data_IF_634153966545
#
_entry.id   IF_634153966545
#
_cell.length_a   1.000
_cell.length_b   1.000
_cell.length_c   1.000
_cell.angle_alpha   90.00
_cell.angle_beta   90.00
_cell.angle_gamma   90.00
#
_symmetry.space_group_name_H-M   'P 1'
#
loop_
_entity.id
_entity.type
_entity.pdbx_description
1 polymer ?
#
# COMPACT_ATOMS: atom_id res chain seq x y z
N UNK A 1 -15.67 14.34 13.69
CA UNK A 1 -14.82 14.09 13.77
C UNK A 1 -14.22 12.68 13.18
N UNK A 2 -13.54 12.51 12.20
CA UNK A 2 -12.99 11.04 11.82
C UNK A 2 -11.79 11.06 12.20
N UNK A 3 -11.25 9.50 12.11
CA UNK A 3 -10.09 9.17 12.68
C UNK A 3 -9.59 8.17 11.26
N UNK A 4 -8.23 8.29 11.04
CA UNK A 4 -8.04 7.04 10.42
C UNK A 4 -6.28 5.90 10.98
N UNK A 5 -7.06 4.61 10.85
CA UNK A 5 -6.11 4.05 11.72
C UNK A 5 -5.53 2.93 10.42
N UNK A 6 -3.91 2.66 10.99
CA UNK A 6 -2.94 2.09 9.99
C UNK A 6 -2.63 0.43 10.69
N UNK A 7 -2.95 -0.62 9.96
CA UNK A 7 -2.36 -1.55 10.38
C UNK A 7 -1.65 -2.49 9.55
N UNK A 8 -0.56 -2.75 10.27
CA UNK A 8 0.62 -3.51 9.16
C UNK A 8 0.01 -4.96 9.35
N UNK A 9 0.22 -5.71 8.59
CA UNK A 9 0.28 -7.23 8.60
C UNK A 9 1.33 -7.79 8.03
N UNK A 10 1.50 -8.83 9.16
CA UNK A 10 3.03 -9.13 9.68
C UNK A 10 3.40 -10.18 8.69
N UNK A 11 2.36 -10.54 7.51
CA UNK A 11 2.32 -11.61 6.31
C UNK A 11 1.71 -11.56 4.78
N UNK A 12 2.19 -11.39 3.98
CA UNK A 12 1.23 -11.06 2.67
C UNK A 12 0.40 -12.64 2.55
N UNK A 13 -0.78 -12.39 3.03
CA UNK A 13 -1.58 -13.77 3.22
C UNK A 13 -2.83 -13.52 2.36
N UNK A 14 -3.97 -13.91 2.00
CA UNK A 14 -5.09 -13.95 1.50
C UNK A 14 -6.07 -13.80 2.73
N UNK A 15 -6.50 -12.76 2.98
CA UNK A 15 -7.27 -12.38 4.16
C UNK A 15 -9.12 -12.62 3.61
N UNK A 16 -9.86 -13.11 4.56
CA UNK A 16 -11.49 -12.84 3.98
C UNK A 16 -12.29 -11.32 4.66
N UNK A 17 -12.64 -10.74 4.01
CA UNK A 17 -13.49 -9.70 4.39
C UNK A 17 -14.19 -9.66 6.01
N UNK A 18 -14.44 -10.80 6.14
CA UNK A 18 -14.72 -11.11 8.04
C UNK A 18 -13.96 -11.05 8.84
N UNK A 19 -12.17 -11.33 8.22
CA UNK A 19 -11.34 -11.55 8.65
C UNK A 19 -10.43 -10.50 8.94
N UNK A 20 -10.49 -9.37 7.92
CA UNK A 20 -10.41 -7.85 7.99
C UNK A 20 -11.28 -6.97 8.95
N UNK A 21 -12.79 -7.54 8.91
CA UNK A 21 -13.50 -6.59 9.92
C UNK A 21 -13.31 -7.49 11.09
N UNK A 22 -12.68 -8.30 11.20
CA UNK A 22 -12.41 -8.99 12.86
C UNK A 22 -10.87 -7.96 13.60
N UNK A 23 -10.49 -7.84 12.81
CA UNK A 23 -9.38 -7.10 12.97
C UNK A 23 -9.53 -5.98 13.06
N UNK A 24 -10.48 -5.05 12.10
CA UNK A 24 -10.73 -4.02 12.02
C UNK A 24 -11.52 -3.56 13.70
N UNK A 25 -12.00 -4.51 14.18
CA UNK A 25 -12.97 -4.36 14.84
C UNK A 25 -12.30 -4.10 16.21
N UNK A 26 -11.12 -4.82 16.58
CA UNK A 26 -10.32 -4.76 17.27
C UNK A 26 -9.59 -3.08 17.83
N UNK A 27 -9.17 -2.43 16.43
CA UNK A 27 -8.76 -1.50 16.51
C UNK A 27 -9.33 0.17 16.94
N UNK A 28 -10.61 -0.48 15.98
CA UNK A 28 -12.15 0.86 16.60
C UNK A 28 -12.70 0.59 17.86
N UNK A 29 -12.61 -0.68 18.70
CA UNK A 29 -13.04 -0.67 20.02
C UNK A 29 -11.80 -0.17 20.86
N UNK A 30 -10.53 -0.37 20.45
CA UNK A 30 -9.29 0.51 21.61
C UNK A 30 -9.73 2.09 20.78
N UNK A 31 -10.02 2.21 19.99
CA UNK A 31 -9.90 3.82 19.69
C UNK A 31 -11.16 4.66 20.34
N UNK A 32 -12.57 3.96 20.17
CA UNK A 32 -13.15 4.33 20.93
C UNK A 32 -13.81 4.07 22.49
N UNK A 33 -13.24 3.43 22.93
CA UNK A 33 -12.88 3.17 24.93
C UNK A 33 -11.67 4.60 25.14
N UNK A 34 -11.16 4.94 24.17
CA UNK A 34 -10.39 6.31 24.81
C UNK A 34 -11.23 7.82 23.77
N UNK A 35 -11.44 7.40 23.19
CA UNK A 35 -11.80 8.83 22.30
C UNK A 35 -13.40 8.83 21.36
N UNK A 36 -14.18 9.54 21.76
CA UNK A 36 -15.45 9.96 20.72
C UNK A 36 -15.09 10.06 19.21
N UNK A 37 -15.58 9.62 18.26
CA UNK A 37 -15.10 9.83 16.79
C UNK A 37 -16.58 9.91 16.33
N UNK A 38 -16.36 10.27 14.65
CA UNK A 38 -18.01 9.81 14.41
C UNK A 38 -18.25 8.68 13.51
N UNK A 39 -15.93 8.30 12.78
CA UNK A 39 -16.12 7.56 11.85
C UNK A 39 -14.49 7.18 11.93
N UNK A 40 -14.59 6.21 11.46
CA UNK A 40 -12.78 5.48 11.78
C UNK A 40 -12.49 4.59 10.42
N UNK A 41 -11.39 4.37 9.64
CA UNK A 41 -11.01 3.54 8.13
C UNK A 41 -9.72 3.14 8.99
N UNK A 42 -10.13 2.39 8.36
CA UNK A 42 -8.95 1.21 9.02
C UNK A 42 -8.33 0.51 7.27
N UNK A 43 -6.94 1.27 6.91
CA UNK A 43 -5.95 0.96 6.04
C UNK A 43 -4.87 -0.79 7.01
N UNK A 44 -5.19 -1.40 5.66
CA UNK A 44 -4.40 -2.69 6.16
C UNK A 44 -3.10 -2.29 4.42
N UNK A 45 -1.94 -2.57 5.46
CA UNK A 45 -0.59 -2.91 4.37
C UNK A 45 0.10 -3.59 4.64
N UNK A 46 0.60 -4.34 3.32
CA UNK A 46 1.63 -5.71 3.59
C UNK A 46 2.65 -5.23 4.50
N UNK A 47 3.85 -6.36 4.57
CA UNK A 47 4.86 -6.33 5.55
C UNK A 47 5.64 -5.77 4.46
N UNK A 48 6.67 -4.88 4.93
CA UNK A 48 7.90 -3.69 4.70
C UNK A 48 7.22 -2.78 4.05
N UNK A 49 5.62 -2.48 3.59
CA UNK A 49 5.55 -1.48 3.35
C UNK A 49 5.88 0.09 4.16
N UNK A 50 5.73 1.12 3.29
CA UNK A 50 5.77 2.42 3.90
C UNK A 50 4.77 2.73 3.90
N UNK A 51 4.11 2.83 5.50
CA UNK A 51 2.59 3.62 5.83
C UNK A 51 1.91 5.19 5.18
N UNK A 52 0.99 4.93 4.08
CA UNK A 52 0.94 6.32 3.63
C UNK A 52 2.08 6.22 2.27
N UNK A 53 2.80 5.81 2.00
CA UNK A 53 3.34 6.23 0.65
C UNK A 53 3.09 4.36 -0.04
N UNK A 54 3.05 3.85 0.56
CA UNK A 54 2.18 2.39 -1.10
C UNK A 54 1.36 2.94 -0.90
N UNK A 55 0.28 1.64 -1.52
CA UNK A 55 -0.84 1.17 -1.93
C UNK A 55 -1.60 0.24 -0.29
N UNK A 56 -2.23 0.68 0.17
CA UNK A 56 -3.03 0.07 1.06
C UNK A 56 -3.93 -1.42 0.57
N UNK A 57 -3.25 -2.81 1.01
CA UNK A 57 -3.42 -3.79 0.84
C UNK A 57 -5.26 -4.29 0.85
N UNK A 58 -5.88 -3.60 2.17
CA UNK A 58 -7.34 -3.29 2.15
C UNK A 58 -7.80 -2.03 2.79
N UNK A 59 -9.19 -1.68 2.94
CA UNK A 59 -9.61 -0.41 4.06
C UNK A 59 -10.32 -1.15 4.48
N UNK A 60 -11.15 -1.07 5.23
CA UNK A 60 -12.65 -1.30 6.13
C UNK A 60 -13.01 -0.18 6.39
N UNK A 61 -14.00 0.64 7.01
CA UNK A 61 -14.71 1.60 7.13
C UNK A 61 -15.88 1.06 7.95
N UNK A 62 -15.37 1.92 9.33
CA UNK A 62 -16.55 1.97 10.71
C UNK A 62 -17.19 3.05 10.67
N UNK A 63 -18.09 3.31 10.28
CA UNK A 63 -19.22 4.29 10.09
C UNK A 63 -20.27 4.57 9.99
N UNK A 64 -21.30 5.35 10.47
CA UNK A 64 -22.94 5.47 10.01
C UNK A 64 -23.29 4.77 8.93
N UNK A 65 -23.80 3.33 8.87
CA UNK A 65 -24.35 2.46 8.05
C UNK A 65 -22.98 2.42 7.03
N UNK A 66 -22.03 2.11 7.51
CA UNK A 66 -20.87 1.48 7.11
C UNK A 66 -20.45 2.45 5.77
N UNK A 67 -20.89 3.88 5.93
CA UNK A 67 -20.28 4.84 4.91
C UNK A 67 -19.56 5.77 5.64
N UNK A 68 -18.59 5.83 5.24
CA UNK A 68 -17.40 7.43 5.59
C UNK A 68 -17.80 8.25 5.25
N UNK A 69 -18.56 8.74 3.97
CA UNK A 69 -19.28 9.89 3.75
C UNK A 69 -20.36 9.92 4.71
N UNK A 70 -21.01 9.07 5.17
CA UNK A 70 -22.13 9.96 6.67
C UNK A 70 -21.71 9.87 8.16
N UNK A 71 -20.24 10.11 8.26
CA UNK A 71 -19.43 10.45 9.32
C UNK A 71 -20.42 12.07 10.03
N UNK A 72 -20.59 12.91 9.17
CA UNK A 72 -21.24 14.18 9.68
C UNK A 72 -22.81 13.66 10.01
N UNK A 73 -23.72 12.76 9.80
CA UNK A 73 -24.77 12.57 9.97
C UNK A 73 -25.33 12.33 11.11
N UNK A 74 -24.03 11.88 11.91
CA UNK A 74 -24.13 11.62 13.51
C UNK A 74 -23.48 12.33 14.23
N UNK A 75 -23.90 12.50 15.81
CA UNK A 75 -23.69 13.12 16.49
C UNK A 75 -22.14 12.44 17.08
N UNK A 76 -21.29 12.79 17.40
CA UNK A 76 -20.09 12.74 17.99
C UNK A 76 -19.89 11.46 19.32
N UNK A 77 -19.69 10.26 19.04
CA UNK A 77 -19.72 9.29 20.32
C UNK A 77 -21.52 8.66 20.22
N UNK A 78 -22.11 9.09 19.11
CA UNK A 78 -23.63 8.16 18.98
C UNK A 78 -23.01 7.10 17.53
N UNK A 79 -23.30 5.84 17.77
CA UNK A 79 -22.81 4.34 17.51
C UNK A 79 -23.60 3.85 16.90
N UNK A 80 -24.82 4.62 17.34
CA UNK A 80 -26.06 3.52 17.45
C UNK A 80 -26.38 2.73 15.83
N UNK A 81 -25.74 3.66 15.01
CA UNK A 81 -25.83 2.96 13.53
C UNK A 81 -24.74 2.50 12.64
N UNK A 82 -23.92 2.74 13.53
CA UNK A 82 -22.33 1.70 12.40
C UNK A 82 -22.42 0.48 12.28
N UNK A 83 -21.75 0.57 11.25
CA UNK A 83 -21.36 -0.80 10.84
C UNK A 83 -19.97 -0.78 10.05
N UNK A 84 -19.47 -2.19 10.16
CA UNK A 84 -18.08 -2.37 9.10
C UNK A 84 -18.44 -2.67 7.68
N UNK A 85 -17.43 -2.19 7.06
CA UNK A 85 -17.72 -2.16 5.46
C UNK A 85 -16.32 -2.14 4.97
N UNK A 86 -15.75 -3.21 4.33
CA UNK A 86 -15.01 -3.30 3.40
C UNK A 86 -14.76 -2.47 2.44
N UNK A 87 -14.53 -1.77 1.59
CA UNK A 87 -14.28 -0.85 0.68
C UNK A 87 -13.53 -1.79 -0.60
N UNK A 88 -12.02 -2.26 0.02
CA UNK A 88 -11.57 -3.02 -1.32
C UNK A 88 -11.26 -3.96 -0.50
N UNK A 89 -10.83 -5.12 -1.18
CA UNK A 89 -9.88 -6.23 -0.39
C UNK A 89 -9.10 -6.20 -1.35
N UNK A 90 -7.75 -6.58 -1.43
CA UNK A 90 -6.65 -6.63 -2.54
C UNK A 90 -5.63 -8.05 -2.32
N UNK A 91 -5.80 -8.26 -0.79
CA UNK A 91 -4.76 -9.34 0.05
C UNK A 91 -4.16 -10.60 -0.73
N UNK A 92 -5.18 -11.12 -1.00
CA UNK A 92 -4.94 -12.69 -1.73
C UNK A 92 -4.37 -12.13 -3.31
N UNK A 93 -4.47 -10.61 -4.10
CA UNK A 93 -3.65 -11.04 -4.94
C UNK A 93 -2.08 -10.15 -4.74
N UNK A 94 -2.14 -9.99 -3.33
CA UNK A 94 -0.86 -9.38 -3.00
C UNK A 94 0.26 -10.78 -2.38
N UNK A 95 -0.65 -11.59 -1.85
CA UNK A 95 -0.41 -13.28 -1.58
C UNK A 95 0.14 -13.93 -2.80
N UNK A 96 -0.39 -13.41 -3.75
CA UNK A 96 0.21 -14.76 -5.13
C UNK A 96 0.75 -13.78 -6.00
N UNK A 97 1.65 -12.50 -5.55
CA UNK A 97 2.55 -11.60 -6.62
C UNK A 97 3.61 -12.38 -6.33
N UNK A 98 4.22 -12.65 -7.48
CA UNK A 98 5.77 -13.15 -7.78
C UNK A 98 6.76 -12.51 -6.54
N UNK A 99 7.69 -13.04 -6.18
CA UNK A 99 8.61 -12.47 -5.25
C UNK A 99 10.11 -13.20 -5.76
N UNK A 100 10.42 -11.79 -6.80
CA UNK A 100 12.11 -12.45 -6.32
C UNK A 100 13.30 -12.92 -6.11
N UNK A 101 13.82 -13.91 -6.16
CA UNK A 101 14.41 -14.72 -5.03
C UNK A 101 15.99 -14.01 -4.84
N UNK A 102 15.89 -12.87 -4.53
CA UNK A 102 16.96 -11.60 -3.82
C UNK A 102 16.04 -11.38 -2.69
N UNK A 103 17.72 -10.74 -1.54
CA UNK A 103 17.00 -10.57 -0.53
C UNK A 103 16.32 -9.10 -0.45
N UNK A 104 15.71 -9.30 0.50
CA UNK A 104 15.00 -7.34 0.69
C UNK A 104 15.68 -6.37 0.53
N UNK A 105 16.85 -6.22 1.00
CA UNK A 105 17.45 -4.87 0.45
C UNK A 105 18.43 -4.82 -0.63
N UNK A 106 18.60 -5.96 -1.31
CA UNK A 106 19.08 -6.03 -2.30
C UNK A 106 17.85 -5.22 -3.83
N UNK A 107 16.79 -5.89 -3.46
CA UNK A 107 15.12 -5.31 -3.92
C UNK A 107 15.36 -3.74 -4.16
N UNK A 108 15.32 -3.74 -3.10
CA UNK A 108 15.47 -2.22 -2.72
C UNK A 108 16.22 -1.38 -3.41
N UNK A 109 17.63 -1.58 -3.32
CA UNK A 109 18.20 -1.17 -4.19
C UNK A 109 18.23 -1.12 -5.82
N UNK A 110 17.80 -2.07 -6.18
CA UNK A 110 17.48 -2.33 -7.33
C UNK A 110 16.42 -1.32 -8.16
N UNK A 111 15.65 -1.32 -7.19
CA UNK A 111 14.30 -0.13 -7.47
C UNK A 111 14.47 1.19 -7.04
N UNK A 112 15.43 1.31 -6.41
CA UNK A 112 15.93 2.76 -6.14
C UNK A 112 16.80 3.19 -7.46
N UNK A 113 17.95 2.55 -7.88
CA UNK A 113 18.33 2.62 -9.08
C UNK A 113 17.87 2.61 -10.22
N UNK A 114 16.92 1.94 -10.46
CA UNK A 114 15.69 2.26 -11.45
C UNK A 114 15.00 3.05 -11.46
N UNK A 115 14.87 3.49 -10.39
CA UNK A 115 14.13 5.11 -10.38
C UNK A 115 15.29 6.15 -10.34
N UNK A 116 16.31 5.98 -10.33
CA UNK A 116 17.40 7.02 -9.71
C UNK A 116 17.74 7.27 -11.91
N UNK A 117 18.04 6.12 -12.28
CA UNK A 117 18.33 6.24 -13.47
C UNK A 117 17.21 6.82 -14.64
N UNK A 118 15.94 6.75 -14.81
CA UNK A 118 14.51 7.11 -15.00
C UNK A 118 14.37 8.33 -14.90
N UNK A 119 14.83 9.33 -13.27
CA UNK A 119 14.55 10.13 -13.36
C UNK A 119 15.83 11.40 -13.98
N UNK A 120 16.49 10.55 -14.48
CA UNK A 120 18.13 11.68 -15.48
C UNK A 120 17.01 11.76 -16.32
N UNK A 121 16.13 11.07 -17.21
CA UNK A 121 15.15 11.22 -18.74
C UNK A 121 14.51 12.36 -18.57
N UNK A 122 15.02 13.50 -18.80
CA UNK A 122 14.16 14.60 -19.57
C UNK A 122 12.72 13.99 -20.16
N UNK A 123 11.44 14.52 -19.18
CA UNK A 123 9.96 14.21 -19.58
C UNK A 123 10.11 14.44 -21.12
N UNK A 124 10.46 15.31 -21.62
CA UNK A 124 10.33 16.23 -22.95
C UNK A 124 11.58 15.65 -23.94
N UNK A 125 12.48 14.51 -23.63
CA UNK A 125 12.85 13.94 -24.40
C UNK A 125 12.44 12.69 -25.51
N UNK A 126 12.99 13.36 -27.00
CA UNK A 126 12.06 12.87 -27.84
C UNK A 126 11.78 11.64 -28.30
N UNK A 127 13.35 10.78 -27.31
CA UNK A 127 13.34 9.51 -27.00
C UNK A 127 13.23 9.20 -25.36
N UNK A 128 12.05 9.41 -24.51
CA UNK A 128 12.22 9.50 -23.57
C UNK A 128 11.32 7.72 -23.07
N UNK A 129 10.63 7.63 -23.83
CA UNK A 129 9.86 5.79 -23.71
C UNK A 129 11.19 5.08 -23.96
N UNK A 130 12.10 5.02 -25.43
CA UNK A 130 13.23 4.55 -25.21
C UNK A 130 14.18 4.21 -24.29
N UNK A 131 14.09 5.45 -23.41
CA UNK A 131 15.44 5.53 -22.58
C UNK A 131 14.88 4.81 -21.42
N UNK A 132 13.44 4.72 -21.04
CA UNK A 132 13.03 4.61 -19.97
C UNK A 132 12.88 2.98 -19.90
N UNK A 133 12.36 2.58 -21.50
CA UNK A 133 12.76 0.81 -21.13
C UNK A 133 14.38 0.20 -21.35
N UNK A 134 14.86 1.03 -21.20
CA UNK A 134 16.49 1.13 -22.22
C UNK A 134 16.99 0.80 -20.28
N UNK A 135 16.59 1.70 -19.62
CA UNK A 135 16.85 1.82 -18.00
C UNK A 135 16.82 0.36 -17.58
N UNK A 136 15.81 -0.25 -18.05
CA UNK A 136 15.39 -2.04 -17.27
C UNK A 136 16.02 -2.65 -17.89
N UNK A 137 16.78 -2.73 -18.95
CA UNK A 137 17.78 -3.54 -19.60
C UNK A 137 19.43 -3.23 -18.52
N UNK A 138 19.42 -2.13 -18.74
CA UNK A 138 20.85 -1.52 -18.29
C UNK A 138 20.66 -2.17 -16.29
N UNK A 139 19.74 -1.80 -16.07
CA UNK A 139 19.77 -2.61 -14.05
C UNK A 139 19.97 -4.10 -14.19
N UNK A 140 19.07 -4.56 -15.69
CA UNK A 140 19.25 -5.77 -15.18
C UNK A 140 20.37 -6.22 -15.67
N UNK A 141 21.50 -5.91 -16.58
CA UNK A 141 22.48 -6.12 -16.94
C UNK A 141 23.24 -5.85 -15.79
N UNK A 142 23.36 -4.76 -14.85
CA UNK A 142 24.56 -4.51 -14.21
C UNK A 142 24.52 -5.40 -12.29
N UNK A 143 23.18 -5.97 -12.53
CA UNK A 143 22.19 -7.41 -11.01
C UNK A 143 22.53 -8.35 -11.41
N UNK A 144 22.61 -9.12 -12.70
CA UNK A 144 22.19 -10.37 -13.16
C UNK A 144 21.20 -11.05 -13.32
N UNK A 145 20.57 -10.23 -13.35
CA UNK A 145 18.63 -10.86 -13.41
C UNK A 145 17.69 -10.25 -14.37
N UNK A 146 17.01 -11.06 -14.60
CA UNK A 146 15.78 -10.50 -16.13
C UNK A 146 15.41 -9.45 -15.72
N UNK A 147 15.06 -9.07 -16.88
CA UNK A 147 14.39 -7.95 -17.21
C UNK A 147 12.80 -7.88 -16.84
N UNK A 148 12.32 -8.80 -16.68
CA UNK A 148 11.24 -9.41 -16.25
C UNK A 148 11.35 -9.47 -14.54
N UNK A 149 11.89 -9.66 -13.76
CA UNK A 149 12.72 -9.89 -12.56
C UNK A 149 12.35 -8.08 -11.70
N UNK A 150 13.17 -7.30 -12.73
CA UNK A 150 13.65 -5.96 -12.67
C UNK A 150 11.52 -5.28 -12.78
N UNK A 151 11.20 -5.51 -13.34
CA UNK A 151 9.92 -5.23 -13.73
C UNK A 151 8.73 -5.71 -12.32
N UNK A 152 9.21 -7.06 -11.85
CA UNK A 152 8.98 -7.32 -10.69
C UNK A 152 9.37 -6.55 -9.22
N UNK A 153 10.26 -6.55 -8.97
CA UNK A 153 10.80 -5.61 -8.26
C UNK A 153 10.29 -4.12 -8.49
N UNK A 154 10.03 -3.58 -9.50
CA UNK A 154 9.94 -2.31 -9.34
C UNK A 154 8.15 -2.10 -9.44
N UNK A 155 7.87 -3.22 -9.68
CA UNK A 155 6.35 -3.44 -8.95
C UNK A 155 5.91 -3.27 -7.46
N UNK A 156 6.67 -4.27 -7.25
CA UNK A 156 6.84 -4.16 -5.62
C UNK A 156 7.38 -2.88 -4.92
N UNK A 157 8.18 -2.23 -5.27
CA UNK A 157 8.51 -1.05 -4.57
C UNK A 157 7.65 -0.13 -4.79
N UNK A 158 7.04 -0.12 -6.12
CA UNK A 158 5.92 1.35 -5.91
C UNK A 158 4.25 0.52 -4.82
N UNK A 159 4.11 -0.24 -5.33
CA UNK A 159 3.17 -1.12 -4.37
C UNK A 159 3.46 -0.83 -2.84
N UNK A 160 4.35 -1.05 -1.79
CA UNK A 160 5.32 -0.98 -0.71
C UNK A 160 5.80 0.10 -0.46
N UNK A 161 5.85 1.01 -1.44
CA UNK A 161 5.92 2.57 -1.25
C UNK A 161 7.46 2.53 -0.48
N UNK A 162 8.38 1.77 -1.15
CA UNK A 162 9.76 1.73 -1.32
C UNK A 162 10.47 3.10 -1.01
N UNK A 163 11.30 3.55 -0.79
CA UNK A 163 12.28 4.43 -0.67
C UNK A 163 12.73 5.02 -2.44
N UNK A 164 12.39 6.50 -2.69
CA UNK A 164 12.88 7.21 -3.82
C UNK A 164 14.11 7.94 -3.50
N UNK A 165 15.16 7.51 -4.75
CA UNK A 165 16.04 8.73 -4.74
C UNK A 165 15.36 10.56 -4.51
N UNK A 166 16.32 11.08 -3.94
CA UNK A 166 16.19 12.72 -4.27
C UNK A 166 16.10 13.51 -5.77
N UNK A 167 14.65 13.55 -5.59
CA UNK A 167 14.63 14.48 -7.09
C UNK A 167 15.97 15.16 -7.20
N UNK A 168 16.25 15.34 -8.86
CA UNK A 168 17.12 16.21 -9.38
C UNK A 168 17.02 17.34 -9.65
#
# INVERSE_FOLDING_TARGET
>A
MRLLADVVLEKEEALSDEQLIHIAQQVVNSIISAKKVNAIGVFFWGPESSVGQGIAAASVDWAPEGRWEKADAVETGDYSRHRFRVDFNRTAELATSPTVSLDLATRKEIYYNLVALQDRIPIDDPQYSEKNADAYRVIAEQYGISIEEVHEIAMEGIRKGWPLPPSP
#
